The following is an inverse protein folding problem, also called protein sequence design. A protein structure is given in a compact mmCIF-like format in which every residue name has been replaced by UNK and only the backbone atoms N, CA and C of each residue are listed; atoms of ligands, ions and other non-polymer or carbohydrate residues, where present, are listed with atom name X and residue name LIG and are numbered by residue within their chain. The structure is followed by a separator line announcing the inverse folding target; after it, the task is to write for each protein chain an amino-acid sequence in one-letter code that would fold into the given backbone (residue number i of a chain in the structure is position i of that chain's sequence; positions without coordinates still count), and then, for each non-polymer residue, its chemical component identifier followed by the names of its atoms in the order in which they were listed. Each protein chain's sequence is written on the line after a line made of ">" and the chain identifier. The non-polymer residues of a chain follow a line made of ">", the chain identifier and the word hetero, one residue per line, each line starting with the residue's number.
data_IF_825228949802
#
_entry.id   IF_825228949802
#
_cell.length_a   1.000
_cell.length_b   1.000
_cell.length_c   1.000
_cell.angle_alpha   90.00
_cell.angle_beta   90.00
_cell.angle_gamma   90.00
#
_symmetry.space_group_name_H-M   'P 1'
#
loop_
_entity.id
_entity.type
_entity.pdbx_description
1 polymer ?
#
# COMPACT_ATOMS: atom_id res chain seq x y z
N UNK A 1 -30.61 -7.78 -28.52
CA UNK A 1 -29.60 -6.19 -28.15
C UNK A 1 -28.14 -6.30 -27.81
N UNK A 2 -27.52 -7.51 -28.07
CA UNK A 2 -26.27 -7.73 -28.18
C UNK A 2 -25.35 -7.90 -29.09
N UNK A 3 -25.96 -7.66 -30.41
CA UNK A 3 -24.38 -7.97 -31.25
C UNK A 3 -24.74 -6.24 -32.18
N UNK A 4 -25.19 -5.57 -31.44
CA UNK A 4 -24.89 -4.09 -32.19
C UNK A 4 -23.63 -3.66 -30.90
N UNK A 5 -23.30 -3.87 -29.71
CA UNK A 5 -22.59 -3.61 -28.88
C UNK A 5 -20.86 -3.82 -29.39
N UNK A 6 -21.16 -4.86 -29.64
CA UNK A 6 -19.48 -6.09 -30.03
C UNK A 6 -19.35 -5.44 -31.62
N UNK A 7 -20.58 -5.20 -32.38
CA UNK A 7 -20.04 -4.35 -33.61
C UNK A 7 -19.47 -2.94 -33.55
N UNK A 8 -20.45 -2.24 -32.84
CA UNK A 8 -19.48 -1.03 -32.81
C UNK A 8 -17.93 -1.03 -32.01
N UNK A 9 -17.99 -1.64 -30.99
CA UNK A 9 -16.89 -2.14 -30.33
C UNK A 9 -15.75 -2.48 -31.10
N UNK A 10 -15.84 -2.84 -32.03
CA UNK A 10 -14.81 -3.37 -32.85
C UNK A 10 -14.58 -2.68 -33.91
N UNK A 11 -15.87 -2.03 -34.47
CA UNK A 11 -15.44 -0.82 -35.41
C UNK A 11 -14.71 0.34 -35.15
N UNK A 12 -14.59 0.64 -33.56
CA UNK A 12 -13.90 1.26 -33.21
C UNK A 12 -12.63 1.03 -32.36
N UNK A 13 -12.31 -0.13 -32.81
CA UNK A 13 -10.93 -0.91 -32.52
C UNK A 13 -10.13 -0.73 -33.48
N UNK A 14 -11.12 -1.05 -34.61
CA UNK A 14 -10.41 -0.99 -36.23
C UNK A 14 -9.91 0.11 -36.80
N UNK A 15 -10.83 1.50 -36.31
CA UNK A 15 -10.88 3.02 -36.38
C UNK A 15 -9.51 3.45 -35.87
N UNK A 16 -9.08 3.16 -34.69
CA UNK A 16 -7.88 3.27 -34.13
C UNK A 16 -6.88 2.48 -34.43
N UNK A 17 -6.72 1.70 -34.79
CA UNK A 17 -5.88 0.40 -35.05
C UNK A 17 -5.39 0.09 -36.65
N UNK A 18 -6.64 0.00 -37.28
CA UNK A 18 -6.66 -0.83 -38.18
C UNK A 18 -6.88 -2.53 -38.13
N UNK A 19 -7.34 -2.45 -39.25
CA UNK A 19 -8.24 -3.80 -39.45
C UNK A 19 -6.37 -4.49 -39.42
N UNK A 20 -5.61 -4.41 -39.84
CA UNK A 20 -4.22 -4.96 -39.82
C UNK A 20 -3.24 -4.43 -38.52
N UNK A 21 -2.56 -5.57 -37.73
CA UNK A 21 -1.84 -4.95 -37.11
C UNK A 21 -0.24 -4.12 -37.47
N UNK A 22 -0.34 -2.51 -37.24
CA UNK A 22 1.02 -1.74 -37.56
C UNK A 22 2.02 -2.25 -36.50
N UNK A 23 3.27 -1.80 -37.05
CA UNK A 23 4.49 -2.15 -36.48
C UNK A 23 4.47 -2.04 -34.83
N UNK A 24 4.35 -0.80 -34.33
CA UNK A 24 4.07 -0.48 -32.99
C UNK A 24 3.22 -1.69 -32.24
N UNK A 25 2.03 -2.08 -33.10
CA UNK A 25 1.19 -3.10 -32.24
C UNK A 25 2.03 -4.51 -32.22
N UNK A 26 2.33 -4.69 -33.75
CA UNK A 26 3.48 -5.98 -33.44
C UNK A 26 4.42 -6.22 -32.75
N UNK A 27 5.17 -4.88 -31.64
CA UNK A 27 6.14 -4.74 -30.72
C UNK A 27 5.67 -4.90 -29.26
N UNK A 28 4.54 -4.11 -29.38
CA UNK A 28 3.16 -4.47 -28.24
C UNK A 28 3.33 -5.80 -27.64
N UNK A 29 2.59 -6.45 -29.08
CA UNK A 29 2.59 -8.22 -28.83
C UNK A 29 3.70 -8.63 -28.37
N UNK A 30 4.70 -8.77 -28.55
CA UNK A 30 6.27 -9.26 -28.50
C UNK A 30 6.30 -8.99 -27.00
N UNK A 31 5.63 -7.75 -26.55
CA UNK A 31 6.35 -7.73 -25.31
C UNK A 31 5.35 -8.04 -23.76
N UNK A 32 4.23 -8.80 -24.51
CA UNK A 32 3.22 -9.47 -24.04
C UNK A 32 2.90 -10.43 -23.64
N UNK A 33 3.16 -11.24 -22.61
CA UNK A 33 2.98 -12.76 -22.27
C UNK A 33 1.62 -13.32 -21.70
N UNK A 34 0.88 -13.94 -21.91
CA UNK A 34 -0.69 -14.58 -21.25
C UNK A 34 -0.73 -14.11 -20.39
N UNK A 35 -0.07 -13.59 -18.87
CA UNK A 35 -0.50 -13.12 -17.51
C UNK A 35 -1.13 -11.62 -18.24
N UNK A 36 -0.05 -10.89 -18.40
CA UNK A 36 0.13 -9.50 -19.10
C UNK A 36 -1.61 -9.41 -20.16
N UNK A 37 -1.64 -10.24 -21.02
CA UNK A 37 -2.73 -9.83 -21.32
C UNK A 37 -3.94 -10.16 -21.38
N UNK A 38 -4.24 -10.93 -20.27
CA UNK A 38 -5.46 -11.43 -19.55
C UNK A 38 -6.04 -10.67 -18.69
N UNK A 39 -4.65 -9.59 -17.90
CA UNK A 39 -4.64 -8.24 -17.20
C UNK A 39 -5.44 -7.24 -18.35
N UNK A 40 -4.91 -7.17 -19.18
CA UNK A 40 -4.86 -6.10 -20.22
C UNK A 40 -6.63 -6.05 -20.36
N UNK A 41 -7.17 -7.62 -20.64
CA UNK A 41 -8.69 -7.56 -21.26
C UNK A 41 -9.48 -7.13 -20.05
N UNK A 42 -8.93 -7.64 -18.61
CA UNK A 42 -9.93 -7.21 -17.34
C UNK A 42 -9.88 -5.83 -17.72
N UNK A 43 -8.77 -5.23 -17.90
CA UNK A 43 -8.79 -3.14 -17.32
C UNK A 43 -9.97 -2.54 -18.83
N UNK A 44 -9.46 -3.66 -19.87
CA UNK A 44 -10.65 -3.22 -21.15
C UNK A 44 -11.81 -3.15 -20.79
N UNK A 45 -12.27 -4.61 -20.04
CA UNK A 45 -13.86 -4.61 -19.41
C UNK A 45 -14.35 -3.57 -18.54
N UNK A 46 -13.33 -3.30 -17.58
CA UNK A 46 -13.76 -2.18 -16.51
C UNK A 46 -13.71 -0.94 -17.02
N UNK A 47 -13.12 -0.89 -18.25
CA UNK A 47 -13.44 0.53 -18.68
C UNK A 47 -14.72 0.66 -19.66
N UNK A 48 -15.50 -0.52 -19.97
CA UNK A 48 -16.37 -0.66 -20.47
C UNK A 48 -17.49 -0.57 -19.52
N UNK A 49 -17.46 -1.16 -18.72
CA UNK A 49 -18.45 -0.81 -17.66
C UNK A 49 -18.23 0.61 -17.33
N UNK A 50 -17.32 1.45 -16.88
CA UNK A 50 -17.61 2.56 -16.47
C UNK A 50 -17.47 3.87 -17.24
N UNK A 51 -17.50 3.63 -18.75
CA UNK A 51 -18.27 4.32 -19.80
C UNK A 51 -17.13 5.27 -20.12
N UNK A 52 -16.05 4.51 -19.82
CA UNK A 52 -14.50 5.06 -20.54
C UNK A 52 -14.29 4.86 -22.21
N UNK A 53 -13.05 6.13 -22.31
CA UNK A 53 -13.13 5.24 -23.78
C UNK A 53 -12.91 4.13 -24.32
N UNK A 54 -13.31 3.69 -24.87
CA UNK A 54 -12.27 2.52 -25.88
C UNK A 54 -12.56 2.85 -27.47
N UNK A 55 -11.56 1.93 -28.05
CA UNK A 55 -10.23 1.38 -27.30
C UNK A 55 -9.39 2.33 -26.09
N UNK A 56 -8.68 1.75 -25.21
CA UNK A 56 -7.50 2.32 -24.86
C UNK A 56 -6.46 2.67 -25.93
N UNK A 57 -5.62 3.71 -25.95
CA UNK A 57 -5.04 4.56 -26.61
C UNK A 57 -3.12 3.22 -26.79
N UNK A 58 -2.65 3.40 -27.31
CA UNK A 58 -1.34 2.71 -27.85
C UNK A 58 -0.24 2.67 -26.56
N UNK A 59 -0.70 4.21 -26.22
CA UNK A 59 0.06 4.83 -24.62
C UNK A 59 -0.02 4.04 -23.69
N UNK A 60 -1.66 4.65 -23.51
CA UNK A 60 -2.80 3.40 -22.47
C UNK A 60 -2.52 1.65 -22.42
N UNK A 61 -2.31 1.21 -23.10
CA UNK A 61 -2.01 -0.21 -23.30
C UNK A 61 -0.87 -0.59 -22.59
N UNK A 62 0.02 -0.01 -23.08
CA UNK A 62 1.84 0.07 -22.61
C UNK A 62 1.88 0.68 -21.20
N UNK A 63 1.45 1.63 -20.47
CA UNK A 63 0.81 1.18 -19.14
C UNK A 63 0.07 -0.14 -18.36
N UNK A 64 -1.06 -0.22 -19.18
CA UNK A 64 -2.40 -0.84 -18.42
C UNK A 64 -1.38 -2.11 -18.58
N UNK A 65 -0.53 -3.03 -19.57
CA UNK A 65 -0.35 -4.58 -18.99
C UNK A 65 0.56 -4.58 -17.52
N UNK A 66 1.03 -3.73 -17.62
CA UNK A 66 1.38 -3.76 -15.90
C UNK A 66 1.11 -3.21 -14.69
N UNK A 67 -0.22 -2.39 -14.91
CA UNK A 67 -0.88 -1.91 -14.08
C UNK A 67 -1.79 -2.98 -13.51
N UNK A 68 -2.06 -2.85 -11.89
CA UNK A 68 -3.29 -3.68 -11.46
C UNK A 68 -4.70 -3.41 -11.78
N UNK A 69 -5.87 -4.05 -12.29
CA UNK A 69 -7.05 -3.96 -12.04
C UNK A 69 -7.84 -3.78 -10.76
N UNK A 70 -9.07 -2.78 -10.59
CA UNK A 70 -9.60 -2.66 -10.10
C UNK A 70 -10.00 -4.16 -8.94
N UNK A 71 -9.97 -4.81 -9.55
CA UNK A 71 -10.26 -5.82 -8.68
C UNK A 71 -8.62 -6.35 -7.76
N UNK A 72 -8.00 -6.25 -8.85
CA UNK A 72 -6.75 -6.30 -7.98
C UNK A 72 -5.85 -5.18 -6.72
N UNK A 73 -6.29 -4.26 -7.23
CA UNK A 73 -6.16 -3.18 -6.33
C UNK A 73 -7.00 -3.24 -4.87
N UNK A 74 -8.49 -3.65 -5.21
CA UNK A 74 -9.18 -3.79 -4.05
C UNK A 74 -8.59 -5.09 -3.14
N UNK A 75 -8.75 -6.21 -4.10
CA UNK A 75 -7.66 -7.42 -2.94
C UNK A 75 -6.53 -7.06 -2.12
N UNK A 76 -5.75 -6.43 -3.27
CA UNK A 76 -4.58 -5.58 -2.13
C UNK A 76 -5.05 -4.76 -0.85
N UNK A 77 -6.22 -3.89 -1.19
CA UNK A 77 -6.35 -2.97 -0.01
C UNK A 77 -7.06 -4.27 0.88
N UNK A 78 -8.03 -5.17 0.80
CA UNK A 78 -8.02 -5.99 1.69
C UNK A 78 -7.29 -6.86 2.60
N UNK A 79 -5.93 -7.33 2.12
CA UNK A 79 -4.65 -8.04 2.33
C UNK A 79 -4.24 -7.21 2.84
N UNK A 80 -3.81 -5.80 2.73
CA UNK A 80 -3.02 -4.36 3.35
C UNK A 80 -3.44 -4.21 4.51
N UNK A 81 -5.51 -3.95 5.23
CA UNK A 81 -5.87 -3.29 5.52
C UNK A 81 -6.17 -4.97 7.31
N UNK A 82 -6.08 -5.97 6.32
CA UNK A 82 -5.94 -6.96 7.32
C UNK A 82 -5.03 -7.90 7.96
N UNK A 83 -3.66 -6.86 7.52
CA UNK A 83 -2.00 -7.58 7.60
C UNK A 83 -1.92 -8.98 7.39
N UNK A 84 -2.48 -9.26 5.80
CA UNK A 84 -1.92 -10.10 5.23
C UNK A 84 -1.03 -10.09 4.14
N UNK A 85 0.10 -8.97 3.86
CA UNK A 85 0.77 -8.70 2.98
C UNK A 85 1.04 -10.24 1.96
N UNK A 86 0.55 -9.54 1.12
CA UNK A 86 1.70 -11.22 -0.29
C UNK A 86 2.61 -10.57 -0.99
N UNK A 87 2.47 -8.83 -1.17
CA UNK A 87 3.89 -8.71 -2.02
C UNK A 87 4.77 -7.96 -1.40
N UNK A 88 5.76 -7.50 -1.65
CA UNK A 88 6.67 -6.30 -0.91
C UNK A 88 6.16 -4.68 -0.89
N UNK A 89 5.48 -4.19 -1.96
CA UNK A 89 4.39 -3.16 -1.94
C UNK A 89 3.76 -3.32 -0.40
N UNK A 90 2.93 -4.46 -0.30
CA UNK A 90 1.76 -4.57 0.68
C UNK A 90 2.38 -4.39 1.87
N UNK A 91 4.15 -5.19 1.90
CA UNK A 91 4.27 -5.02 3.09
C UNK A 91 5.13 -3.49 3.84
N UNK A 92 5.31 -2.96 2.51
CA UNK A 92 5.50 -1.46 3.14
C UNK A 92 4.75 -0.84 3.50
N UNK A 93 3.30 -0.97 2.45
CA UNK A 93 2.22 -0.12 2.90
C UNK A 93 1.78 -0.83 4.15
N UNK A 94 1.52 -1.64 4.83
CA UNK A 94 1.37 -2.20 6.25
C UNK A 94 2.35 -1.51 7.33
N UNK A 95 3.75 -1.21 6.70
CA UNK A 95 4.62 -1.03 7.38
C UNK A 95 4.37 1.17 7.60
N UNK A 96 4.22 1.51 6.88
CA UNK A 96 4.38 3.09 6.73
C UNK A 96 3.35 3.69 6.24
N UNK A 97 2.01 3.15 6.29
CA UNK A 97 0.68 4.02 5.79
C UNK A 97 -0.86 3.36 6.20
N UNK A 98 -0.08 2.26 7.30
CA UNK A 98 -1.76 1.74 8.03
C UNK A 98 -2.25 2.28 8.70
N UNK A 99 -1.61 2.91 9.50
CA UNK A 99 -2.20 3.84 10.64
C UNK A 99 -3.22 4.65 9.43
N UNK A 100 -2.97 5.16 8.30
CA UNK A 100 -4.10 6.72 7.86
C UNK A 100 -4.54 6.02 7.31
N UNK A 101 -4.42 4.47 6.54
CA UNK A 101 -5.81 4.23 5.67
C UNK A 101 -6.39 3.35 7.06
N UNK A 102 -6.30 3.19 7.87
CA UNK A 102 -7.75 2.96 8.70
C UNK A 102 -8.67 3.88 9.66
N UNK A 103 -7.65 5.39 9.67
CA UNK A 103 -8.63 6.23 10.06
C UNK A 103 -9.34 7.01 8.85
N UNK A 104 -9.19 6.67 7.81
CA UNK A 104 -9.50 7.49 6.30
C UNK A 104 -11.10 6.66 6.53
N UNK A 105 -12.16 7.92 5.66
CA UNK A 105 -13.42 7.60 5.25
C UNK A 105 -13.52 6.99 4.20
N UNK A 106 -14.26 5.82 4.20
CA UNK A 106 -14.64 4.62 3.45
C UNK A 106 -14.38 5.24 1.94
N UNK A 107 -15.34 6.17 1.64
CA UNK A 107 -15.28 7.30 0.52
C UNK A 107 -14.29 7.80 -0.14
N UNK A 108 -13.04 7.78 0.35
CA UNK A 108 -11.38 8.07 -0.01
C UNK A 108 -10.46 7.40 0.17
N UNK A 109 -10.73 6.25 0.50
CA UNK A 109 -10.02 5.42 1.01
C UNK A 109 -9.30 4.71 -0.66
N UNK A 110 -10.07 4.66 -1.02
CA UNK A 110 -9.61 4.06 -2.48
C UNK A 110 -9.00 5.05 -3.46
N UNK A 111 -8.84 6.33 -3.59
CA UNK A 111 -8.33 6.95 -4.17
C UNK A 111 -7.17 7.21 -3.39
N UNK A 112 -6.38 7.19 -1.64
CA UNK A 112 -5.64 7.25 -1.45
C UNK A 112 -4.98 6.27 -1.22
N UNK A 113 -5.50 4.74 -1.32
CA UNK A 113 -4.70 3.70 -1.29
C UNK A 113 -4.04 3.57 -2.86
N UNK A 114 -4.95 3.82 -3.19
CA UNK A 114 -4.29 3.73 -5.54
C UNK A 114 -3.23 5.14 -5.70
N UNK A 115 -2.82 5.63 -4.66
CA UNK A 115 -1.83 6.74 -4.77
C UNK A 115 -0.71 6.16 -3.87
N UNK A 116 -0.61 5.83 -2.57
CA UNK A 116 0.00 4.80 -2.14
C UNK A 116 0.69 3.90 -3.00
N UNK A 117 -0.01 2.85 -3.73
CA UNK A 117 0.57 1.78 -4.48
C UNK A 117 1.51 2.32 -5.10
N UNK A 118 0.63 3.24 -5.83
CA UNK A 118 1.76 4.31 -6.68
C UNK A 118 3.07 4.50 -6.41
N UNK A 119 2.97 5.05 -5.24
CA UNK A 119 4.03 5.67 -4.01
C UNK A 119 5.41 4.58 -4.37
N UNK A 120 4.75 3.64 -3.48
CA UNK A 120 5.75 2.52 -3.30
C UNK A 120 5.98 1.79 -4.47
N UNK A 121 5.35 1.75 -5.90
CA UNK A 121 5.87 0.98 -6.84
C UNK A 121 6.72 2.11 -7.32
N UNK A 122 6.82 3.40 -7.65
CA UNK A 122 7.56 3.76 -7.74
C UNK A 122 9.10 3.36 -6.59
N UNK A 123 9.04 3.54 -5.66
CA UNK A 123 9.99 3.50 -4.81
C UNK A 123 10.74 2.05 -4.96
N UNK A 124 9.86 1.50 -5.51
CA UNK A 124 10.36 -0.66 -5.57
C UNK A 124 11.40 -0.31 -7.19
N UNK A 125 11.03 0.70 -8.51
CA UNK A 125 11.25 0.85 -9.24
C UNK A 125 12.49 1.57 -9.15
N UNK A 126 12.74 2.45 -8.08
CA UNK A 126 14.23 3.18 -8.04
C UNK A 126 15.42 2.51 -6.94
N UNK A 127 14.78 1.27 -6.70
CA UNK A 127 15.33 0.49 -5.83
C UNK A 127 15.30 0.80 -4.20
N UNK A 128 14.35 1.46 -3.79
CA UNK A 128 14.52 2.43 -2.43
C UNK A 128 13.65 2.19 -1.71
N UNK A 129 12.90 0.78 -2.41
CA UNK A 129 11.98 0.01 -1.36
C UNK A 129 12.20 -0.85 -0.37
N UNK A 130 12.92 0.03 0.96
CA UNK A 130 13.04 -0.98 2.35
C UNK A 130 11.72 -1.21 2.98
N UNK A 131 11.93 -2.99 3.46
CA UNK A 131 10.66 -3.04 4.39
C UNK A 131 11.21 -3.93 5.82
N UNK A 132 12.61 -4.14 5.41
CA UNK A 132 13.18 -4.17 6.98
C UNK A 132 13.43 -3.01 7.91
N UNK A 133 12.01 -3.25 8.95
CA UNK A 133 11.84 -2.54 10.04
C UNK A 133 13.30 -2.60 10.37
N UNK A 134 14.12 -1.41 10.58
CA UNK A 134 15.82 -1.58 11.34
C UNK A 134 15.07 -1.70 12.74
N UNK A 135 15.68 -3.16 13.13
CA UNK A 135 15.49 -3.60 14.36
C UNK A 135 15.02 -2.82 15.44
N UNK A 136 16.75 -1.30 15.18
CA UNK A 136 16.75 -0.45 15.96
C UNK A 136 15.23 0.40 16.24
N UNK A 137 14.37 0.53 15.22
CA UNK A 137 13.45 1.51 15.06
C UNK A 137 12.35 1.68 16.62
N UNK A 138 12.25 -0.25 16.40
CA UNK A 138 11.20 -0.67 17.58
C UNK A 138 11.59 -0.09 19.00
N UNK A 139 12.47 0.08 19.50
CA UNK A 139 13.00 0.24 21.05
C UNK A 139 14.52 1.22 21.27
N UNK A 140 15.24 1.95 20.54
CA UNK A 140 16.19 2.20 20.64
C UNK A 140 16.82 3.72 19.91
N UNK A 141 16.70 4.84 20.55
CA UNK A 141 17.33 5.77 20.27
C UNK A 141 16.92 7.31 20.92
N UNK A 142 15.62 7.28 21.04
CA UNK A 142 15.34 8.23 21.48
C UNK A 142 14.03 8.33 23.16
N UNK A 143 14.93 7.18 24.14
CA UNK A 143 14.17 7.73 25.27
C UNK A 143 15.24 8.52 26.46
N UNK A 144 14.82 9.70 26.03
CA UNK A 144 14.82 10.80 27.09
C UNK A 144 14.77 10.56 27.80
N UNK A 145 15.82 10.46 29.16
CA UNK A 145 15.76 10.00 30.52
C UNK A 145 14.88 11.32 30.74
N UNK A 146 13.68 11.04 31.57
CA UNK A 146 12.91 12.03 32.45
C UNK A 146 13.36 12.77 33.22
N UNK A 147 13.40 13.89 34.01
CA UNK A 147 13.88 14.44 35.17
C UNK A 147 14.02 13.68 36.20
N UNK A 148 12.99 12.95 36.37
CA UNK A 148 12.00 11.84 37.25
C UNK A 148 13.24 10.44 37.31
N UNK A 149 13.31 9.98 36.02
CA UNK A 149 14.77 8.88 35.71
C UNK A 149 15.66 9.58 36.67
N UNK A 150 16.08 10.62 36.33
CA UNK A 150 17.42 10.99 36.67
C UNK A 150 17.36 11.13 38.16
N UNK A 151 16.61 11.51 38.84
CA UNK A 151 16.44 11.26 40.38
C UNK A 151 16.30 10.28 40.80
N UNK A 152 15.31 9.28 40.45
CA UNK A 152 15.49 8.06 40.79
C UNK A 152 16.82 7.09 40.70
N UNK A 153 17.65 7.17 39.54
CA UNK A 153 19.07 6.53 38.94
C UNK A 153 19.91 7.46 40.52
N UNK A 154 20.05 8.88 40.66
CA UNK A 154 20.42 9.25 41.84
C UNK A 154 20.53 8.89 43.09
N UNK A 155 18.99 8.81 43.65
CA UNK A 155 18.55 8.18 44.59
C UNK A 155 18.86 7.05 44.86
N UNK A 156 18.87 6.03 43.69
CA UNK A 156 19.16 4.38 43.74
C UNK A 156 20.41 4.12 43.62
N UNK A 157 21.79 5.06 43.46
CA UNK A 157 23.13 5.10 43.88
C UNK A 157 23.28 5.43 45.11
N UNK A 158 22.56 6.12 45.67
CA UNK A 158 23.13 6.81 47.08
C UNK A 158 22.25 6.09 47.93
N UNK A 159 21.39 5.32 47.88
CA UNK A 159 20.32 4.29 49.06
C UNK A 159 20.17 3.09 48.64
N UNK A 160 20.80 2.75 47.51
CA UNK A 160 20.28 1.20 46.53
C UNK A 160 18.60 1.36 46.02
N UNK A 161 18.38 -0.23 46.57
CA UNK A 161 16.95 -0.21 45.56
C UNK A 161 15.89 -0.26 46.84
N UNK A 162 16.23 0.67 47.70
CA UNK A 162 15.50 0.64 49.00
C UNK A 162 14.49 1.43 48.90
N UNK A 163 13.11 1.74 49.30
CA UNK A 163 11.60 2.62 49.50
C UNK A 163 12.28 3.89 49.79
N UNK A 164 12.05 5.16 49.47
CA UNK A 164 11.72 6.30 50.25
C UNK A 164 11.34 6.21 51.53
N UNK A 165 11.83 6.49 52.59
CA UNK A 165 11.23 6.55 53.72
C UNK A 165 9.74 7.22 53.72
N UNK A 166 8.90 8.38 52.59
CA UNK A 166 8.23 8.72 52.77
C UNK A 166 7.20 7.87 52.42
N UNK A 167 7.90 7.06 51.10
CA UNK A 167 6.67 5.91 50.69
C UNK A 167 6.27 4.30 51.71
N UNK A 168 7.72 4.07 52.62
CA UNK A 168 7.48 3.00 53.22
C UNK A 168 6.75 3.30 54.49
N UNK A 169 6.92 4.44 55.34
CA UNK A 169 5.72 5.33 55.79
C UNK A 169 4.36 5.37 55.78
N UNK A 170 4.47 6.16 54.57
CA UNK A 170 2.40 5.65 53.50
C UNK A 170 1.97 3.67 53.40
N UNK A 171 3.55 2.91 53.05
CA UNK A 171 2.64 1.67 52.84
C UNK A 171 2.61 1.09 54.76
N UNK A 172 3.49 1.50 55.58
CA UNK A 172 3.47 1.10 56.81
C UNK A 172 2.25 1.92 57.69
N UNK A 173 1.71 2.71 57.31
CA UNK A 173 0.60 3.28 57.83
C UNK A 173 -0.79 2.86 57.20
N UNK A 174 -1.04 2.45 55.45
CA UNK A 174 -1.63 1.88 54.77
C UNK A 174 -2.11 0.19 55.53
N UNK A 175 -1.18 0.03 55.96
CA UNK A 175 -1.01 -1.40 56.33
C UNK A 175 -1.35 -1.83 58.01
N UNK A 176 -1.77 -0.85 58.54
CA UNK A 176 -2.12 -0.47 59.92
C UNK A 176 -3.23 -0.26 60.66
N UNK A 177 -4.28 -0.45 59.05
CA UNK A 177 -5.63 -0.09 59.42
C UNK A 177 -6.10 -1.28 58.48
#
# INVERSE_FOLDING_TARGET
>A
MFGSFLSIYETQWEYQYGSLPTGRFIEFSEAIDAEKLNRLLKHCHERIQTGNSWPPQMGELWVLKDALTAEELLDSRIRVLSRMPASQIEKWLVQNKLFNLKHLAENKLDEQFKKYYLEAKRLQEKGLLHTEAPESSLLGNHSVKNLNDVMREAYEQKHGRQLHPRIRQIIDHNNDE
#
